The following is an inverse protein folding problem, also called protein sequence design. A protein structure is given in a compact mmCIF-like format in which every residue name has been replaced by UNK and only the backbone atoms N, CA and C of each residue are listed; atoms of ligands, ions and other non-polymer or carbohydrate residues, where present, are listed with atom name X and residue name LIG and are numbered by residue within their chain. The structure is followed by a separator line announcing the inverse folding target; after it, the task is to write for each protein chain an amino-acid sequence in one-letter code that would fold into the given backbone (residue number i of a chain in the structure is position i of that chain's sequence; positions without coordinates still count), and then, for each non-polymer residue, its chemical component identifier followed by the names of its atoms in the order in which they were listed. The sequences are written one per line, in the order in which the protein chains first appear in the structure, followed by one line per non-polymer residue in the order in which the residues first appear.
data_IF_418284089727
#
_entry.id   IF_418284089727
#
_cell.length_a   1.000
_cell.length_b   1.000
_cell.length_c   1.000
_cell.angle_alpha   90.00
_cell.angle_beta   90.00
_cell.angle_gamma   90.00
#
_symmetry.space_group_name_H-M   'P 1'
#
loop_
_entity.id
_entity.type
_entity.pdbx_description
1 polymer ?
#
# COMPACT_ATOMS: atom_id res chain seq x y z
N UNK A 1 -9.93 43.95 14.70
CA UNK A 1 -9.83 42.63 14.25
C UNK A 1 -8.81 42.62 13.61
N UNK A 2 -7.87 41.82 13.97
CA UNK A 2 -6.57 41.94 13.45
C UNK A 2 -6.16 40.55 12.07
N UNK A 3 -5.65 41.75 11.16
CA UNK A 3 -5.61 40.62 9.62
C UNK A 3 -4.55 39.58 9.79
N UNK A 4 -3.91 39.31 10.58
CA UNK A 4 -2.96 38.84 10.60
C UNK A 4 -2.89 37.58 10.82
N UNK A 5 -4.14 37.18 11.25
CA UNK A 5 -5.10 35.63 12.02
C UNK A 5 -5.53 34.99 10.51
N UNK A 6 -5.67 35.49 9.94
CA UNK A 6 -6.73 35.28 8.10
C UNK A 6 -5.44 34.77 7.47
N UNK A 7 -4.19 35.54 7.75
CA UNK A 7 -2.89 35.07 6.72
C UNK A 7 -2.73 34.02 7.56
N UNK A 8 -2.02 33.92 8.66
CA UNK A 8 -1.72 32.35 9.22
C UNK A 8 -2.60 31.13 9.12
N UNK A 9 -3.84 31.07 9.24
CA UNK A 9 -4.77 30.39 9.27
C UNK A 9 -4.96 29.69 7.59
N UNK A 10 -4.81 30.91 6.24
CA UNK A 10 -4.80 30.83 4.82
C UNK A 10 -2.88 29.48 5.02
N UNK A 11 -2.20 30.18 5.39
CA UNK A 11 -0.67 29.82 5.21
C UNK A 11 -0.54 28.70 5.36
N UNK A 12 -1.08 27.81 6.73
CA UNK A 12 -1.53 26.71 7.64
C UNK A 12 -2.33 25.85 6.58
N UNK A 13 -3.56 26.29 5.92
CA UNK A 13 -3.69 25.69 5.34
C UNK A 13 -3.76 25.16 4.16
N UNK A 14 -2.51 26.17 3.46
CA UNK A 14 -2.28 25.81 2.06
C UNK A 14 -1.00 24.71 2.52
N UNK A 15 -0.35 24.47 4.07
CA UNK A 15 0.69 23.66 3.92
C UNK A 15 -0.05 22.18 4.19
N UNK A 16 -0.88 22.60 5.05
CA UNK A 16 -1.60 21.14 5.30
C UNK A 16 -2.11 20.48 3.92
N UNK A 17 -2.36 21.15 2.67
CA UNK A 17 -2.65 20.61 1.57
C UNK A 17 -1.74 19.68 0.92
N UNK A 18 -0.46 21.07 0.89
CA UNK A 18 0.55 20.73 -0.07
C UNK A 18 1.24 19.55 0.41
N UNK A 19 1.68 19.65 1.94
CA UNK A 19 2.49 18.76 3.00
C UNK A 19 2.30 17.35 2.27
N UNK A 20 1.03 16.48 2.22
CA UNK A 20 1.13 15.38 1.98
C UNK A 20 1.45 15.10 -0.05
N UNK A 21 1.08 16.01 -0.80
CA UNK A 21 1.32 15.76 -2.09
C UNK A 21 3.07 15.94 -1.76
N UNK A 22 3.73 16.42 -1.40
CA UNK A 22 5.30 17.00 -1.44
C UNK A 22 5.51 15.46 -1.08
N UNK A 23 4.80 14.68 0.04
CA UNK A 23 5.70 13.73 0.18
C UNK A 23 5.32 12.40 -0.20
N UNK A 24 3.75 12.42 -0.89
CA UNK A 24 4.05 11.06 -2.34
C UNK A 24 4.93 11.35 -3.10
N UNK A 25 5.09 12.75 -3.53
CA UNK A 25 5.80 12.48 -4.82
C UNK A 25 7.60 12.47 -4.76
N UNK A 26 7.94 12.22 -3.32
CA UNK A 26 9.45 12.44 -3.09
C UNK A 26 9.58 10.68 -2.40
N UNK A 27 8.74 10.18 -2.00
CA UNK A 27 8.33 8.54 -1.92
C UNK A 27 8.19 7.97 -3.14
N UNK A 28 7.33 8.35 -4.10
CA UNK A 28 7.39 7.51 -5.00
C UNK A 28 8.86 7.69 -6.33
N UNK A 29 9.31 9.01 -6.53
CA UNK A 29 10.75 9.52 -6.55
C UNK A 29 11.40 8.26 -6.31
N UNK A 30 11.55 8.29 -4.63
CA UNK A 30 12.50 7.58 -3.80
C UNK A 30 12.58 5.72 -4.17
N UNK A 31 11.79 5.17 -4.34
CA UNK A 31 11.47 3.87 -4.58
C UNK A 31 11.62 3.90 -6.10
N UNK A 32 11.53 4.87 -6.96
CA UNK A 32 11.60 4.64 -8.78
C UNK A 32 13.24 4.19 -8.93
N UNK A 33 13.82 5.42 -8.09
CA UNK A 33 15.39 5.52 -8.29
C UNK A 33 15.95 4.28 -8.00
N UNK A 34 15.44 3.82 -6.54
CA UNK A 34 16.05 2.60 -5.96
C UNK A 34 15.66 1.40 -6.63
N UNK A 35 14.73 0.94 -7.44
CA UNK A 35 13.64 0.28 -7.79
C UNK A 35 13.36 -1.07 -6.81
N UNK A 36 13.08 -0.58 -5.51
CA UNK A 36 12.95 -0.99 -4.78
C UNK A 36 11.96 -0.29 -3.62
N UNK A 37 10.89 -1.36 -3.13
CA UNK A 37 9.90 -0.73 -2.02
C UNK A 37 10.41 -1.08 -0.67
N UNK A 38 10.95 -0.45 0.42
CA UNK A 38 11.46 -0.24 1.67
C UNK A 38 9.96 -0.92 2.74
N UNK A 39 9.79 -2.20 2.95
CA UNK A 39 8.19 -2.45 3.35
C UNK A 39 8.46 -1.35 4.68
N UNK A 40 8.65 -1.04 5.65
CA UNK A 40 8.52 -0.44 6.83
C UNK A 40 8.75 0.93 6.78
N UNK A 41 8.56 1.36 5.37
CA UNK A 41 8.83 3.14 5.06
C UNK A 41 7.79 3.54 4.35
N UNK A 42 6.73 1.82 3.41
CA UNK A 42 5.65 2.46 3.26
C UNK A 42 4.54 2.54 4.23
N UNK A 43 5.31 1.76 5.27
CA UNK A 43 3.80 1.31 6.67
C UNK A 43 3.95 2.83 7.00
N UNK A 44 5.32 3.11 7.04
CA UNK A 44 5.09 4.51 7.91
C UNK A 44 4.42 5.77 7.21
N UNK A 45 4.80 5.99 5.67
CA UNK A 45 4.77 6.77 4.73
C UNK A 45 2.99 6.79 4.75
N UNK A 46 2.53 5.46 4.94
CA UNK A 46 0.78 5.38 4.44
C UNK A 46 -0.18 6.28 5.86
N UNK A 47 0.35 5.76 6.73
CA UNK A 47 0.10 6.54 8.28
C UNK A 47 0.12 8.20 8.34
N UNK A 48 1.53 8.76 7.91
CA UNK A 48 2.04 10.02 7.59
C UNK A 48 1.45 10.78 6.52
N UNK A 49 0.98 10.45 5.37
CA UNK A 49 0.51 11.22 4.28
C UNK A 49 -0.71 11.41 4.24
N UNK A 50 -1.70 9.97 5.08
CA UNK A 50 -3.34 9.74 5.04
C UNK A 50 -3.85 9.10 5.97
N UNK A 51 -3.29 8.86 7.63
CA UNK A 51 -3.98 8.56 8.47
C UNK A 51 -5.27 7.77 8.20
N UNK A 52 -5.68 6.35 8.53
CA UNK A 52 -6.68 5.90 8.02
C UNK A 52 -6.80 4.76 8.80
N UNK A 53 -8.17 3.62 8.35
CA UNK A 53 -8.34 2.82 9.32
C UNK A 53 -8.07 1.26 9.06
N UNK A 54 -7.56 0.75 9.78
CA UNK A 54 -7.52 -0.86 9.27
C UNK A 54 -8.70 -1.95 9.44
N UNK A 55 -8.72 -2.60 8.82
CA UNK A 55 -9.83 -3.04 8.90
C UNK A 55 -9.18 -4.97 8.54
N UNK A 56 -9.56 -6.02 9.70
CA UNK A 56 -9.33 -7.38 9.24
C UNK A 56 -10.19 -8.05 8.66
N UNK A 57 -10.08 -8.95 7.71
CA UNK A 57 -10.43 -9.83 7.24
C UNK A 57 -10.01 -11.10 6.83
N UNK A 58 -10.38 -11.92 6.75
CA UNK A 58 -10.41 -13.47 6.73
C UNK A 58 -10.59 -14.35 5.18
N UNK A 59 -11.62 -13.54 4.59
CA UNK A 59 -12.22 -13.75 3.68
C UNK A 59 -11.25 -14.12 2.14
N UNK A 60 -11.59 -14.71 0.99
CA UNK A 60 -11.37 -15.07 -0.02
C UNK A 60 -11.22 -13.58 -1.19
N UNK A 61 -10.51 -12.77 -1.83
CA UNK A 61 -10.89 -12.08 -2.90
C UNK A 61 -12.06 -11.90 -3.19
N UNK A 62 -12.93 -10.87 -2.76
CA UNK A 62 -13.94 -10.53 -3.46
C UNK A 62 -14.21 -10.63 -4.78
N UNK A 63 -15.22 -10.70 -6.00
CA UNK A 63 -14.73 -10.65 -7.33
C UNK A 63 -14.62 -9.24 -7.61
N UNK A 64 -15.23 -8.08 -6.97
CA UNK A 64 -14.89 -6.34 -6.92
C UNK A 64 -13.80 -6.40 -6.31
N UNK A 65 -12.74 -6.41 -6.74
CA UNK A 65 -11.54 -5.80 -5.87
C UNK A 65 -10.62 -4.64 -7.09
N UNK A 66 -10.61 -3.40 -6.43
CA UNK A 66 -10.50 -2.44 -7.73
C UNK A 66 -9.37 -1.88 -7.93
N UNK A 67 -8.35 -2.41 -6.99
CA UNK A 67 -7.27 -1.80 -6.46
C UNK A 67 -6.50 -2.00 -7.77
N UNK A 68 -5.49 -3.82 -8.20
CA UNK A 68 -5.28 -4.14 -9.13
C UNK A 68 -5.42 -5.39 -9.58
N UNK A 69 -5.34 -6.45 -10.76
CA UNK A 69 -5.36 -7.16 -11.36
C UNK A 69 -4.80 -8.43 -10.34
N UNK A 70 -5.19 -9.12 -9.44
CA UNK A 70 -4.60 -10.24 -8.73
C UNK A 70 -4.99 -11.31 -9.25
N UNK A 71 -4.15 -12.34 -9.66
CA UNK A 71 -4.39 -13.85 -10.48
C UNK A 71 -4.82 -14.68 -9.12
N UNK A 72 -3.89 -14.30 -8.18
CA UNK A 72 -4.67 -15.39 -7.54
C UNK A 72 -5.75 -15.49 -6.40
N UNK A 73 -7.11 -16.19 -7.17
CA UNK A 73 -8.27 -16.19 -6.67
C UNK A 73 -8.23 -16.60 -5.48
N UNK A 74 -7.12 -17.76 -4.99
CA UNK A 74 -7.08 -18.40 -3.63
C UNK A 74 -6.56 -18.07 -2.62
N UNK A 75 -5.81 -16.51 -2.61
CA UNK A 75 -5.37 -15.41 -2.05
C UNK A 75 -6.33 -15.21 -0.81
N UNK A 76 -5.94 -15.21 0.16
CA UNK A 76 -6.72 -14.86 1.41
C UNK A 76 -6.51 -13.31 1.61
N UNK A 77 -7.36 -12.50 2.00
CA UNK A 77 -6.87 -10.82 2.73
C UNK A 77 -6.63 -11.24 3.75
N UNK A 78 -6.16 -10.08 4.08
CA UNK A 78 -6.23 -10.09 5.75
C UNK A 78 -5.97 -8.76 6.29
N UNK A 79 -5.29 -7.80 5.38
CA UNK A 79 -5.58 -6.37 6.07
C UNK A 79 -5.81 -6.02 4.66
N UNK A 80 -7.18 -4.65 4.97
CA UNK A 80 -7.60 -3.37 3.92
C UNK A 80 -7.10 -2.22 5.12
N UNK A 81 -6.45 -1.52 4.52
CA UNK A 81 -6.17 -0.22 4.91
C UNK A 81 -6.87 0.68 3.92
N UNK A 82 -7.51 1.88 4.28
CA UNK A 82 -8.48 2.70 3.75
C UNK A 82 -8.48 4.05 4.18
N UNK A 83 -8.28 5.09 3.84
CA UNK A 83 -7.83 6.43 3.63
C UNK A 83 -8.24 7.60 2.52
N UNK A 84 -8.39 8.87 2.74
CA UNK A 84 -8.64 9.59 1.78
C UNK A 84 -7.68 9.70 0.54
N UNK A 85 -6.26 9.36 0.84
CA UNK A 85 -5.42 9.28 0.10
C UNK A 85 -4.50 7.86 -0.59
N UNK A 86 -4.89 6.91 0.15
CA UNK A 86 -4.57 5.42 -0.27
C UNK A 86 -4.95 4.60 0.59
N UNK A 87 -5.06 3.55 -0.51
CA UNK A 87 -6.24 2.44 -0.26
C UNK A 87 -5.27 1.15 -0.32
N UNK A 88 -5.04 0.24 0.51
CA UNK A 88 -3.81 -1.34 0.36
C UNK A 88 -4.92 -2.42 0.92
N UNK A 89 -4.14 -3.32 0.48
CA UNK A 89 -4.93 -4.62 1.24
C UNK A 89 -3.30 -5.65 0.87
N UNK A 90 -3.61 -6.21 1.80
CA UNK A 90 -2.51 -7.60 2.19
C UNK A 90 -2.65 -8.81 2.39
N UNK A 91 -2.52 -9.51 1.41
CA UNK A 91 -2.98 -10.28 0.97
C UNK A 91 -2.62 -11.96 1.60
N UNK A 92 -2.32 -12.91 1.77
CA UNK A 92 -1.65 -14.43 2.05
C UNK A 92 -1.79 -15.25 0.96
N UNK A 93 -0.70 -15.57 0.49
CA UNK A 93 -0.72 -16.56 -0.80
C UNK A 93 0.45 -18.00 -0.44
N UNK A 94 0.25 -18.98 -1.20
CA UNK A 94 1.05 -19.73 -1.14
C UNK A 94 2.06 -20.08 -2.32
N UNK A 95 1.43 -18.67 -3.14
CA UNK A 95 2.39 -18.96 -4.30
C UNK A 95 3.78 -18.51 -4.14
N UNK A 96 5.07 -18.74 -4.85
CA UNK A 96 6.80 -18.19 -4.06
C UNK A 96 6.92 -16.91 -5.24
N UNK A 97 6.31 -16.86 -6.07
CA UNK A 97 6.39 -15.88 -6.91
C UNK A 97 5.91 -15.35 -7.72
N UNK A 98 6.04 -13.96 -7.63
CA UNK A 98 5.46 -12.49 -7.89
C UNK A 98 4.71 -12.41 -9.01
N UNK A 99 5.17 -13.26 -9.95
CA UNK A 99 3.84 -13.57 -11.52
C UNK A 99 2.94 -14.13 -11.63
N UNK A 100 2.66 -14.77 -11.00
CA UNK A 100 1.67 -16.25 -10.67
C UNK A 100 1.05 -15.50 -9.26
N UNK A 101 1.24 -14.36 -8.83
CA UNK A 101 0.39 -13.89 -8.01
C UNK A 101 -0.39 -12.29 -8.73
N UNK A 102 0.64 -11.51 -9.25
CA UNK A 102 0.15 -10.16 -9.75
C UNK A 102 0.30 -9.89 -11.25
N UNK A 103 -0.78 -9.42 -11.92
CA UNK A 103 -0.65 -8.98 -13.34
C UNK A 103 0.07 -8.12 -13.70
N UNK A 104 0.26 -7.87 -14.68
CA UNK A 104 0.93 -6.65 -15.39
C UNK A 104 -0.20 -5.95 -15.84
N UNK A 105 -0.61 -4.62 -15.28
CA UNK A 105 -1.43 -3.90 -16.50
C UNK A 105 -1.12 -3.97 -17.91
N UNK A 106 -2.08 -4.15 -18.52
CA UNK A 106 -2.16 -3.82 -20.02
C UNK A 106 -1.31 -2.15 -20.27
N UNK A 107 -2.59 -1.25 -19.50
CA UNK A 107 -2.13 0.07 -19.43
C UNK A 107 -1.95 0.78 -18.32
N UNK A 108 -0.70 1.72 -18.79
CA UNK A 108 -0.45 2.74 -17.65
C UNK A 108 0.69 2.57 -17.77
N UNK A 109 1.90 3.84 -17.34
CA UNK A 109 3.41 3.63 -17.45
C UNK A 109 4.09 2.53 -16.28
N UNK A 110 5.01 1.56 -16.55
CA UNK A 110 5.87 0.84 -15.93
C UNK A 110 6.89 1.65 -15.05
N UNK A 111 6.97 2.16 -13.80
CA UNK A 111 8.31 3.06 -13.72
C UNK A 111 9.84 2.19 -13.33
N UNK A 112 8.74 0.93 -12.81
CA UNK A 112 9.50 -0.44 -12.41
C UNK A 112 8.83 -1.43 -12.23
N UNK A 113 9.82 -2.41 -12.56
CA UNK A 113 9.22 -3.88 -12.25
C UNK A 113 10.36 -4.92 -11.88
N UNK A 114 10.12 -5.49 -10.73
CA UNK A 114 10.94 -6.83 -10.35
C UNK A 114 10.12 -7.71 -9.94
N UNK A 115 11.28 -9.23 -9.33
CA UNK A 115 11.09 -10.13 -9.01
C UNK A 115 9.99 -10.48 -7.72
N UNK A 116 9.70 -9.13 -6.77
CA UNK A 116 8.75 -8.97 -5.90
C UNK A 116 8.54 -7.52 -5.38
N UNK A 117 8.69 -6.58 -6.84
CA UNK A 117 8.05 -5.55 -6.37
C UNK A 117 7.20 -4.68 -7.90
N UNK A 118 6.42 -4.17 -8.09
CA UNK A 118 6.04 -2.85 -9.30
C UNK A 118 5.26 -1.94 -8.60
N UNK A 119 5.95 -0.61 -9.45
CA UNK A 119 5.06 0.46 -9.93
C UNK A 119 4.88 0.81 -11.27
N UNK A 120 3.32 1.19 -10.97
CA UNK A 120 2.63 1.48 -12.26
C UNK A 120 1.88 2.73 -11.99
N UNK A 121 1.74 3.76 -12.69
CA UNK A 121 0.87 4.73 -12.95
C UNK A 121 0.37 4.42 -13.88
N UNK A 122 -1.29 4.65 -13.59
CA UNK A 122 -2.78 4.68 -14.25
C UNK A 122 -3.41 5.64 -13.73
N UNK A 123 -4.12 6.34 -15.05
CA UNK A 123 -4.89 7.55 -14.49
C UNK A 123 -4.53 8.53 -13.66
N UNK A 124 -5.35 8.90 -12.33
CA UNK A 124 -5.01 9.78 -11.50
C UNK A 124 -4.11 8.86 -10.15
N UNK A 125 -3.64 7.80 -10.56
CA UNK A 125 -3.12 7.18 -9.20
C UNK A 125 -1.75 6.23 -9.61
N UNK A 126 -0.78 6.06 -8.69
CA UNK A 126 0.08 5.31 -8.65
C UNK A 126 -0.54 3.63 -7.63
N UNK A 127 0.12 2.67 -8.44
CA UNK A 127 -0.35 1.14 -7.98
C UNK A 127 0.80 1.06 -7.37
N UNK A 128 1.07 0.77 -6.21
CA UNK A 128 2.51 -0.24 -6.27
C UNK A 128 2.08 -1.67 -5.13
N UNK A 129 2.64 -2.50 -5.54
CA UNK A 129 2.55 -3.49 -5.33
C UNK A 129 3.85 -4.51 -4.88
N UNK A 130 4.25 -5.39 -4.16
CA UNK A 130 4.95 -5.58 -3.40
C UNK A 130 4.62 -7.22 -3.07
N UNK A 131 6.05 -8.14 -2.67
CA UNK A 131 6.07 -9.29 -2.20
C UNK A 131 6.44 -9.12 -0.97
N UNK A 132 6.55 -10.40 0.33
CA UNK A 132 7.22 -10.18 1.47
C UNK A 132 6.97 -11.73 1.93
N UNK A 133 7.67 -11.82 2.06
CA UNK A 133 7.62 -13.35 3.11
C UNK A 133 6.70 -13.31 4.26
N UNK A 134 6.37 -14.39 4.88
CA UNK A 134 5.65 -14.19 5.92
C UNK A 134 6.70 -13.88 7.41
N UNK A 135 7.55 -14.18 7.84
CA UNK A 135 8.83 -13.90 8.48
C UNK A 135 9.12 -12.27 8.75
N UNK A 136 9.50 -11.77 7.15
CA UNK A 136 9.01 -10.45 7.19
C UNK A 136 8.33 -9.30 7.49
N UNK A 137 6.78 -10.46 6.80
CA UNK A 137 5.44 -9.17 7.14
C UNK A 137 5.44 -9.00 9.07
N UNK A 138 5.74 -9.97 9.97
CA UNK A 138 5.83 -10.27 10.84
C UNK A 138 6.82 -8.93 12.14
N UNK A 139 8.09 -8.73 11.41
CA UNK A 139 8.83 -7.83 11.72
C UNK A 139 8.33 -6.46 11.49
N UNK A 140 7.58 -6.01 10.24
CA UNK A 140 7.94 -4.67 9.82
C UNK A 140 6.51 -3.91 10.44
N UNK A 141 5.64 -4.42 11.15
CA UNK A 141 4.46 -3.67 11.42
C UNK A 141 3.67 -3.99 13.07
N UNK A 142 3.24 -3.79 14.44
CA UNK A 142 2.59 -3.87 14.81
C UNK A 142 1.70 -5.19 15.13
N UNK A 143 1.08 -4.73 14.05
CA UNK A 143 -0.33 -5.46 13.67
C UNK A 143 -0.80 -6.98 13.87
N UNK A 144 0.68 -7.49 13.61
CA UNK A 144 0.87 -8.88 13.74
C UNK A 144 1.42 -9.52 14.98
N UNK A 145 1.41 -8.70 15.48
CA UNK A 145 2.28 -8.92 17.28
C UNK A 145 1.27 -9.29 18.24
N UNK A 146 -0.09 -9.39 17.89
CA UNK A 146 -1.50 -9.89 18.90
C UNK A 146 -1.63 -11.27 18.47
N UNK A 147 -1.65 -11.68 19.43
CA UNK A 147 -2.43 -13.09 19.81
C UNK A 147 -3.85 -13.29 19.13
N UNK A 148 -3.91 -14.28 18.00
CA UNK A 148 -5.36 -14.49 17.69
C UNK A 148 -5.52 -15.09 16.44
N UNK A 149 -6.78 -15.16 15.99
CA UNK A 149 -7.20 -16.02 14.68
C UNK A 149 -6.13 -16.01 13.29
N UNK A 150 -5.41 -14.76 13.54
CA UNK A 150 -4.88 -14.44 12.54
C UNK A 150 -3.53 -14.96 12.33
N UNK A 151 -3.17 -15.11 13.54
CA UNK A 151 -1.47 -16.32 14.20
C UNK A 151 -1.85 -17.74 12.93
N UNK A 152 -2.67 -18.43 13.24
CA UNK A 152 -3.16 -19.48 12.54
C UNK A 152 -3.15 -19.64 11.27
N UNK A 153 -3.87 -18.42 10.59
CA UNK A 153 -3.90 -18.20 9.04
C UNK A 153 -2.40 -18.01 8.71
N UNK A 154 -1.24 -17.43 9.49
CA UNK A 154 -0.09 -17.28 8.50
C UNK A 154 0.74 -18.35 8.49
N UNK A 155 0.26 -19.33 9.59
CA UNK A 155 1.47 -20.36 9.27
C UNK A 155 0.99 -21.31 7.57
N UNK A 156 -0.25 -21.47 7.53
CA UNK A 156 -0.24 -22.04 6.09
C UNK A 156 0.09 -21.61 4.63
N UNK A 157 0.87 -19.92 5.04
CA UNK A 157 1.46 -19.64 3.85
C UNK A 157 2.21 -19.22 3.58
N UNK A 158 3.01 -18.44 2.57
CA UNK A 158 4.28 -18.94 2.39
C UNK A 158 4.50 -17.23 2.24
N UNK A 159 3.61 -16.44 1.32
CA UNK A 159 4.18 -15.17 1.30
C UNK A 159 3.01 -14.21 1.76
N UNK A 160 3.23 -12.60 1.62
CA UNK A 160 1.85 -11.96 1.89
C UNK A 160 2.25 -11.05 0.39
N UNK A 161 1.17 -10.72 -0.19
CA UNK A 161 1.34 -9.43 -1.11
C UNK A 161 0.49 -8.49 -0.63
N UNK A 162 1.51 -7.18 -0.55
CA UNK A 162 0.23 -6.25 0.13
C UNK A 162 0.05 -5.23 -1.61
N UNK A 163 -0.62 -4.77 -2.17
CA UNK A 163 -1.42 -4.04 -3.27
C UNK A 163 -1.80 -2.68 -2.50
N UNK A 164 -1.19 -1.91 -3.33
CA UNK A 164 -1.76 -0.43 -2.91
C UNK A 164 -2.20 0.53 -3.87
N UNK A 165 -3.45 1.37 -3.78
CA UNK A 165 -3.48 2.46 -5.21
C UNK A 165 -3.14 3.92 -3.90
N UNK A 166 -2.54 4.36 -4.40
CA UNK A 166 -1.85 6.04 -4.26
C UNK A 166 -2.58 7.01 -5.28
N UNK A 167 -3.28 7.78 -4.68
CA UNK A 167 -4.26 8.90 -5.43
C UNK A 167 -2.73 10.18 -5.09
N UNK A 168 -2.64 10.36 -6.26
CA UNK A 168 -2.33 11.91 -6.60
C UNK A 168 -3.14 13.36 -6.17
N UNK A 169 -3.84 13.11 -6.42
CA UNK A 169 -4.95 14.37 -5.82
C UNK A 169 -4.63 14.47 -4.52
#
# INVERSE_FOLDING_TARGET
MRPYYLLLFALIGIFLLRYPRAQVRKYIERITYEKKVHVSEFWKFRELVSPGNFTFQSDGLSKKNPILPIIDQNAKLTLRFQSSKIKSMELLTKKSQFGDVVKVPRKGEIFFKNDVNMLVRSGDAYYLVYMQTIPELLTVNGWYKYPGEHEKMLVSYKNAVTVARINVQ
#
